data_IF_445535930756
#
_entry.id   IF_445535930756
#
_cell.length_a   1.000
_cell.length_b   1.000
_cell.length_c   1.000
_cell.angle_alpha   90.00
_cell.angle_beta   90.00
_cell.angle_gamma   90.00
#
_symmetry.space_group_name_H-M   'P 1'
#
loop_
_entity.id
_entity.type
_entity.pdbx_description
1 polymer ?
#
# COMPACT_ATOMS: atom_id res chain seq x y z
N UNK A 1 6.65 -8.29 3.74
CA UNK A 1 5.19 -7.78 3.32
C UNK A 1 3.27 -8.94 3.19
N UNK A 2 3.28 -10.00 3.83
CA UNK A 2 2.27 -10.30 4.29
C UNK A 2 1.26 -9.57 4.97
N UNK A 3 1.64 -9.05 6.01
CA UNK A 3 1.34 -8.07 6.77
C UNK A 3 0.74 -6.89 6.56
N UNK A 4 1.42 -6.37 5.34
CA UNK A 4 0.73 -4.90 4.67
C UNK A 4 -0.73 -5.22 3.61
N UNK A 5 -0.23 -6.51 3.17
CA UNK A 5 -1.34 -6.65 2.53
C UNK A 5 -2.76 -6.93 3.47
N UNK A 6 -2.45 -7.49 4.50
CA UNK A 6 -3.36 -8.23 5.03
C UNK A 6 -4.12 -6.51 5.71
N UNK A 7 -3.11 -6.12 6.32
CA UNK A 7 -3.73 -4.22 6.83
C UNK A 7 -4.85 -3.29 5.61
N UNK A 8 -3.93 -3.15 4.16
CA UNK A 8 -4.95 -3.04 3.12
C UNK A 8 -6.18 -3.40 2.67
N UNK A 9 -6.29 -5.28 3.40
CA UNK A 9 -7.32 -5.65 2.66
C UNK A 9 -8.50 -5.04 3.94
N UNK A 10 -8.15 -4.92 5.19
CA UNK A 10 -9.00 -4.81 6.15
C UNK A 10 -8.95 -3.12 6.26
N UNK A 11 -8.69 -2.44 6.15
CA UNK A 11 -8.96 -1.02 5.24
C UNK A 11 -10.09 -0.92 4.59
N UNK A 12 -9.72 -1.79 3.37
CA UNK A 12 -11.26 -2.29 2.38
C UNK A 12 -12.23 -2.77 2.70
N UNK A 13 -12.28 -3.98 3.55
CA UNK A 13 -13.56 -3.74 4.15
C UNK A 13 -14.01 -2.95 5.35
N UNK A 14 -13.35 -2.50 6.33
CA UNK A 14 -14.24 -1.12 6.99
C UNK A 14 -14.60 -0.18 5.96
N UNK A 15 -14.12 0.28 4.83
CA UNK A 15 -14.28 1.02 4.15
C UNK A 15 -15.65 0.94 3.06
N UNK A 16 -15.69 -0.34 3.45
CA UNK A 16 -17.23 -0.99 2.84
C UNK A 16 -18.23 -1.14 3.82
N UNK A 17 -17.96 -1.18 4.88
CA UNK A 17 -18.47 -1.55 5.83
C UNK A 17 -19.04 -0.19 6.35
N UNK A 18 -18.47 1.10 6.04
CA UNK A 18 -19.04 2.84 6.62
C UNK A 18 -19.95 3.03 5.30
N UNK A 19 -19.60 2.63 4.18
CA UNK A 19 -20.18 2.88 3.04
C UNK A 19 -22.27 2.08 2.97
N UNK A 20 -22.39 0.57 3.42
CA UNK A 20 -22.80 -0.05 3.53
C UNK A 20 -24.18 0.61 4.74
N UNK A 21 -23.56 1.56 5.64
CA UNK A 21 -24.56 2.29 7.03
C UNK A 21 -24.81 3.14 6.16
N UNK A 22 -23.79 4.28 5.34
CA UNK A 22 -24.41 5.09 4.79
C UNK A 22 -25.93 5.06 3.39
N UNK A 23 -25.20 4.04 2.78
CA UNK A 23 -26.30 3.08 1.82
C UNK A 23 -27.89 2.58 2.47
N UNK A 24 -27.28 2.25 3.74
CA UNK A 24 -29.16 1.41 4.27
C UNK A 24 -29.64 2.82 5.18
N UNK A 25 -29.19 3.44 5.50
CA UNK A 25 -29.26 5.39 6.02
C UNK A 25 -30.77 5.55 4.81
N UNK A 26 -29.89 6.06 3.47
CA UNK A 26 -30.24 6.55 2.71
C UNK A 26 -31.47 5.68 1.60
N UNK A 27 -31.36 4.44 1.63
CA UNK A 27 -32.50 3.39 1.77
C UNK A 27 -33.52 3.73 2.38
N UNK A 28 -33.36 3.66 3.36
CA UNK A 28 -34.41 3.74 4.83
C UNK A 28 -34.87 5.29 4.98
N UNK A 29 -34.09 6.36 3.71
CA UNK A 29 -34.61 7.58 3.98
C UNK A 29 -34.59 8.52 4.92
N UNK A 30 -33.32 7.71 6.01
CA UNK A 30 -33.57 8.48 7.58
C UNK A 30 -32.10 8.79 7.10
N UNK A 31 -31.29 9.61 8.93
CA UNK A 31 -30.27 10.20 8.96
C UNK A 31 -29.96 8.64 9.50
N UNK A 32 -28.26 8.46 9.74
CA UNK A 32 -28.18 7.50 10.57
C UNK A 32 -28.10 7.80 12.30
N UNK A 33 -28.36 6.51 12.99
CA UNK A 33 -29.28 6.73 14.28
C UNK A 33 -28.44 7.03 15.13
N UNK A 34 -28.09 7.43 16.80
CA UNK A 34 -27.12 7.61 17.39
C UNK A 34 -25.80 6.30 17.45
N UNK A 35 -26.49 5.27 17.68
CA UNK A 35 -25.66 4.13 17.96
C UNK A 35 -25.21 3.98 16.29
N UNK A 36 -25.47 4.11 15.26
CA UNK A 36 -24.82 4.17 13.82
C UNK A 36 -23.45 5.26 13.53
N UNK A 37 -24.13 5.95 14.07
CA UNK A 37 -23.21 7.04 14.11
C UNK A 37 -21.69 6.73 15.01
N UNK A 38 -21.69 6.57 16.10
CA UNK A 38 -20.55 6.32 16.91
C UNK A 38 -20.06 4.94 16.47
N UNK A 39 -20.61 4.01 15.70
CA UNK A 39 -19.79 2.86 14.98
C UNK A 39 -19.34 3.22 13.55
N UNK A 40 -20.06 4.69 13.12
CA UNK A 40 -19.09 4.81 11.71
C UNK A 40 -17.94 5.81 12.53
N UNK A 41 -18.25 6.53 13.54
CA UNK A 41 -16.79 6.94 14.09
C UNK A 41 -15.77 6.19 14.46
N UNK A 42 -15.87 5.06 15.18
CA UNK A 42 -15.41 4.20 15.86
C UNK A 42 -14.10 3.18 14.23
N UNK A 43 -15.33 2.68 13.32
CA UNK A 43 -14.86 2.62 11.92
C UNK A 43 -13.59 3.42 11.29
N UNK A 44 -13.98 4.61 11.23
CA UNK A 44 -12.88 5.59 10.75
C UNK A 44 -12.11 6.07 12.00
N UNK A 45 -11.93 5.82 12.68
CA UNK A 45 -10.63 5.90 13.49
C UNK A 45 -10.02 4.72 13.66
N UNK A 46 -10.70 3.44 13.43
CA UNK A 46 -9.86 2.35 12.59
C UNK A 46 -9.14 2.41 11.46
N UNK A 47 -9.90 2.92 10.34
CA UNK A 47 -9.63 2.99 9.16
C UNK A 47 -8.11 4.07 8.98
N UNK A 48 -8.18 5.06 10.12
CA UNK A 48 -7.33 5.77 10.21
C UNK A 48 -5.45 5.46 10.91
N UNK A 49 -6.17 4.76 11.73
CA UNK A 49 -4.76 3.77 12.71
C UNK A 49 -4.73 2.66 11.66
N UNK A 50 -4.68 2.19 10.55
CA UNK A 50 -4.51 1.32 9.75
C UNK A 50 -3.90 1.89 8.88
N UNK A 51 -4.39 3.38 8.11
CA UNK A 51 -3.50 4.03 7.06
C UNK A 51 -1.79 4.46 7.81
N UNK A 52 -2.06 4.77 9.34
CA UNK A 52 -0.52 4.67 9.89
C UNK A 52 0.11 3.78 9.49
N UNK A 53 -0.22 2.61 10.18
CA UNK A 53 0.31 1.49 10.44
C UNK A 53 1.01 1.08 9.12
N UNK A 54 -0.07 1.45 8.26
CA UNK A 54 0.45 0.94 6.66
C UNK A 54 1.44 1.79 5.91
N UNK A 55 1.59 2.88 6.14
CA UNK A 55 2.22 3.96 5.84
C UNK A 55 3.80 3.69 6.83
N UNK A 56 3.58 2.86 7.75
CA UNK A 56 4.99 2.60 8.20
C UNK A 56 5.63 1.82 7.89
N UNK A 57 4.88 0.32 7.91
CA UNK A 57 5.25 -0.72 7.27
C UNK A 57 5.66 -0.45 6.08
N UNK A 58 5.23 0.46 4.90
CA UNK A 58 5.24 1.25 3.66
C UNK A 58 6.88 1.66 3.61
N UNK A 59 7.10 2.05 4.87
CA UNK A 59 8.53 2.97 4.78
C UNK A 59 9.48 2.28 5.40
N UNK A 60 9.59 0.84 6.10
CA UNK A 60 9.77 0.00 6.84
C UNK A 60 10.77 -0.49 5.28
N UNK A 61 9.58 -1.21 4.24
CA UNK A 61 9.58 -2.19 3.41
C UNK A 61 10.94 -1.41 2.44
N UNK A 62 10.60 -0.22 2.37
CA UNK A 62 11.06 1.38 1.84
C UNK A 62 12.81 0.87 1.81
N UNK A 63 12.82 1.36 3.47
CA UNK A 63 14.00 1.24 4.04
C UNK A 63 15.00 0.31 3.74
N UNK A 64 14.35 -1.16 3.69
CA UNK A 64 14.83 -2.38 3.90
C UNK A 64 15.39 -2.72 2.25
N UNK A 65 14.54 -2.13 1.24
CA UNK A 65 15.37 -1.86 -0.09
C UNK A 65 16.21 -0.93 -0.70
N UNK A 66 16.41 0.18 0.09
CA UNK A 66 16.93 0.75 0.52
C UNK A 66 18.51 0.35 0.81
N UNK A 67 18.83 -0.25 2.23
CA UNK A 67 19.71 -0.86 2.56
C UNK A 67 20.46 -1.62 1.47
N UNK A 68 19.53 -2.84 1.00
CA UNK A 68 19.87 -4.05 0.26
C UNK A 68 20.51 -3.61 -1.18
N UNK A 69 19.85 -1.91 -1.30
CA UNK A 69 20.48 -1.51 -2.45
C UNK A 69 22.04 -0.43 -2.00
N UNK A 70 22.40 -0.40 -1.29
CA UNK A 70 23.56 -0.09 -0.93
C UNK A 70 24.85 -1.15 -0.71
N UNK A 71 24.36 -2.31 -0.64
CA UNK A 71 25.36 -3.95 -0.45
C UNK A 71 25.55 -4.27 -1.73
N UNK A 72 25.22 -3.16 -2.94
CA UNK A 72 25.87 -3.68 -4.52
C UNK A 72 26.87 -3.25 -4.24
N UNK A 73 28.11 -3.50 -3.93
CA UNK A 73 29.64 -2.77 -4.88
C UNK A 73 29.12 -2.68 -6.22
N UNK A 74 28.86 -1.53 -6.52
CA UNK A 74 29.39 -1.33 -8.04
C UNK A 74 30.96 -1.56 -7.93
N UNK A 75 31.05 -2.96 -7.96
CA UNK A 75 32.00 -3.18 -8.57
C UNK A 75 32.74 -3.31 -10.25
N UNK A 76 33.31 -2.48 -10.51
CA UNK A 76 34.23 -2.45 -11.25
C UNK A 76 34.29 -3.03 -12.70
N UNK A 77 34.39 -2.16 -14.03
CA UNK A 77 35.41 -2.20 -15.02
C UNK A 77 35.36 -3.58 -15.42
N UNK A 78 35.12 -3.73 -16.62
CA UNK A 78 35.48 -4.17 -17.71
C UNK A 78 35.56 -3.07 -18.62
N UNK A 79 37.10 -2.96 -18.96
CA UNK A 79 37.97 -1.98 -19.92
C UNK A 79 38.68 -3.18 -20.56
N UNK A 80 38.94 -3.36 -22.00
CA UNK A 80 39.60 -3.86 -22.64
C UNK A 80 38.45 -5.34 -23.30
N UNK A 81 38.63 -5.58 -24.08
CA UNK A 81 39.47 -4.98 -25.91
C UNK A 81 38.33 -5.40 -26.93
N UNK A 82 38.39 -4.84 -27.66
CA UNK A 82 38.14 -4.77 -29.18
C UNK A 82 37.93 -6.00 -29.84
N UNK A 83 36.70 -6.55 -30.44
CA UNK A 83 36.55 -7.57 -31.03
C UNK A 83 35.38 -7.03 -32.65
N UNK A 84 36.22 -6.09 -33.68
CA UNK A 84 35.76 -6.23 -34.86
C UNK A 84 35.08 -7.42 -35.03
N UNK A 85 33.79 -6.86 -35.78
CA UNK A 85 32.96 -7.27 -37.36
C UNK A 85 31.79 -7.26 -37.25
N UNK A 86 31.42 -6.51 -38.14
CA UNK A 86 30.54 -6.34 -39.30
C UNK A 86 29.58 -7.00 -39.50
N UNK A 87 27.87 -6.09 -38.90
CA UNK A 87 26.42 -7.41 -38.67
C UNK A 87 25.55 -6.77 -39.35
N UNK A 88 25.81 -5.31 -40.02
CA UNK A 88 24.49 -4.78 -40.71
C UNK A 88 24.21 -5.65 -42.02
N UNK A 89 23.23 -5.84 -42.32
CA UNK A 89 22.35 -6.84 -43.47
C UNK A 89 22.29 -8.09 -43.21
N UNK A 90 21.09 -8.31 -42.98
CA UNK A 90 19.99 -9.38 -44.01
C UNK A 90 18.77 -9.00 -43.81
#
# INVERSE_FOLDING_TARGET
MKKLLELRQQKADLTHQMRSFLTKAGDEKRSLTNDETKQFDELRSQSDSLNAEIAHYETLADDERNQAGKTQPASKNFSNSDVDVLGWLT
#
